data_IF_136835045345
#
_entry.id   IF_136835045345
#
_cell.length_a   1.000
_cell.length_b   1.000
_cell.length_c   1.000
_cell.angle_alpha   90.00
_cell.angle_beta   90.00
_cell.angle_gamma   90.00
#
_symmetry.space_group_name_H-M   'P 1'
#
loop_
_entity.id
_entity.type
_entity.pdbx_description
1 polymer ?
#
# COMPACT_ATOMS: atom_id res chain seq x y z
N UNK A 1 -6.99 6.65 -8.48
CA UNK A 1 -7.46 7.28 -7.23
C UNK A 1 -8.71 8.23 -8.12
N UNK A 2 -9.59 8.50 -9.31
CA UNK A 2 -10.49 9.17 -9.91
C UNK A 2 -11.52 8.78 -9.72
N UNK A 3 -11.12 6.97 -9.93
CA UNK A 3 -12.40 6.63 -10.16
C UNK A 3 -12.91 5.83 -8.46
N UNK A 4 -12.52 6.07 -8.05
CA UNK A 4 -13.12 5.67 -6.24
C UNK A 4 -13.75 7.65 -6.08
N UNK A 5 -12.67 8.24 -6.56
CA UNK A 5 -13.62 9.64 -5.78
C UNK A 5 -14.90 9.81 -7.04
N UNK A 6 -14.62 9.42 -8.36
CA UNK A 6 -15.92 9.69 -9.00
C UNK A 6 -17.04 8.53 -8.70
N UNK A 7 -16.82 7.58 -8.76
CA UNK A 7 -18.02 6.76 -8.26
C UNK A 7 -18.19 6.57 -6.48
N UNK A 8 -17.40 7.40 -6.17
CA UNK A 8 -17.40 7.56 -4.02
C UNK A 8 -17.99 5.95 -3.75
N UNK A 9 -17.31 4.96 -4.70
CA UNK A 9 -17.46 3.64 -3.98
C UNK A 9 -15.90 3.00 -4.45
N UNK A 10 -15.76 2.22 -3.01
CA UNK A 10 -14.32 1.81 -2.93
C UNK A 10 -14.60 -0.36 -3.21
N UNK A 11 -15.89 -0.30 -4.30
CA UNK A 11 -16.32 -1.89 -4.28
C UNK A 11 -15.40 -2.56 -5.21
N UNK A 12 -14.26 -3.79 -4.79
CA UNK A 12 -13.87 -4.25 -5.89
C UNK A 12 -12.24 -4.51 -5.12
N UNK A 13 -11.78 -3.61 -4.25
CA UNK A 13 -10.68 -3.89 -3.56
C UNK A 13 -10.86 -4.79 -2.21
N UNK A 14 -9.61 -5.75 -1.88
CA UNK A 14 -9.35 -6.32 -0.84
C UNK A 14 -8.61 -5.25 0.28
N UNK A 15 -9.08 -5.68 1.37
CA UNK A 15 -8.82 -4.69 2.30
C UNK A 15 -7.13 -5.98 2.86
N UNK A 16 -7.24 -7.03 2.39
CA UNK A 16 -5.38 -7.54 2.94
C UNK A 16 -4.35 -7.03 1.39
N UNK A 17 -4.97 -6.55 0.84
CA UNK A 17 -4.01 -5.65 -0.77
C UNK A 17 -3.61 -4.52 -0.15
N UNK A 18 -4.43 -4.34 -0.16
CA UNK A 18 -4.39 -2.51 0.69
C UNK A 18 -3.33 -2.74 1.87
N UNK A 19 -3.59 -3.98 2.74
CA UNK A 19 -2.72 -3.79 3.78
C UNK A 19 -1.09 -4.13 3.52
N UNK A 20 -1.26 -5.35 2.60
CA UNK A 20 -0.06 -5.49 2.17
C UNK A 20 0.82 -4.69 1.73
N UNK A 21 0.06 -4.10 0.62
CA UNK A 21 0.84 -2.93 -0.60
C UNK A 21 1.48 -1.97 0.47
N UNK A 22 0.39 -1.24 1.24
CA UNK A 22 0.99 -0.31 1.90
C UNK A 22 2.24 -0.22 3.08
N UNK A 23 2.43 -1.64 3.76
CA UNK A 23 3.56 -1.89 4.34
C UNK A 23 4.49 -2.16 3.95
N UNK A 24 4.04 -2.78 2.54
CA UNK A 24 5.98 -3.35 1.09
C UNK A 24 6.28 -1.67 0.93
N UNK A 25 5.32 -0.55 0.65
CA UNK A 25 5.86 0.19 0.03
C UNK A 25 6.31 1.03 1.31
N UNK A 26 5.94 1.04 2.21
CA UNK A 26 6.39 2.34 3.75
C UNK A 26 7.60 1.32 3.45
N UNK A 27 7.92 0.21 4.38
CA UNK A 27 9.42 -0.56 3.96
C UNK A 27 10.26 -0.44 2.99
N UNK A 28 9.78 -0.36 1.89
CA UNK A 28 10.37 -0.24 1.07
C UNK A 28 11.11 1.26 0.70
N UNK A 29 10.19 2.30 0.89
CA UNK A 29 10.56 3.94 1.14
C UNK A 29 11.46 3.63 2.27
N UNK A 30 11.36 3.76 3.32
CA UNK A 30 12.06 3.41 4.85
C UNK A 30 13.57 3.10 4.30
N UNK A 31 13.58 2.29 3.65
CA UNK A 31 14.94 1.49 2.95
C UNK A 31 15.65 1.98 2.24
N UNK A 32 14.72 2.86 0.75
CA UNK A 32 15.35 3.91 0.02
C UNK A 32 16.04 5.00 1.21
N UNK A 33 15.55 5.76 1.63
CA UNK A 33 15.56 6.76 2.93
C UNK A 33 16.44 6.24 3.64
N UNK A 34 17.15 5.23 4.46
CA UNK A 34 18.44 4.63 5.68
C UNK A 34 19.59 4.84 4.21
N UNK A 35 19.38 3.80 3.12
CA UNK A 35 20.85 3.71 2.12
C UNK A 35 21.04 5.42 1.73
N UNK A 36 20.30 6.26 1.39
CA UNK A 36 20.72 7.28 1.06
C UNK A 36 20.67 8.87 1.76
N UNK A 37 20.96 8.55 3.04
CA UNK A 37 20.88 9.19 3.98
C UNK A 37 21.79 10.29 4.33
N UNK A 38 22.72 9.50 3.69
CA UNK A 38 24.16 10.60 3.66
C UNK A 38 23.83 11.80 2.47
N UNK A 39 23.44 11.36 1.27
CA UNK A 39 22.87 12.65 0.00
C UNK A 39 22.19 12.76 0.51
N UNK A 40 20.92 12.85 1.32
CA UNK A 40 19.81 13.21 1.79
C UNK A 40 20.43 15.01 2.76
N UNK A 41 21.62 14.15 3.63
CA UNK A 41 21.82 15.57 4.62
C UNK A 41 22.83 16.58 3.70
N UNK A 42 23.63 16.39 2.77
CA UNK A 42 24.33 16.34 1.39
C UNK A 42 23.76 17.48 0.88
N UNK A 43 22.52 17.23 0.53
CA UNK A 43 21.32 18.30 0.13
C UNK A 43 21.25 19.89 0.67
N UNK A 44 21.58 19.65 1.31
CA UNK A 44 21.46 21.16 2.48
C UNK A 44 22.88 21.98 1.82
N UNK A 45 23.79 21.61 1.59
CA UNK A 45 25.06 22.15 0.57
C UNK A 45 25.01 22.23 -0.74
N UNK A 46 24.38 21.30 -1.43
CA UNK A 46 24.50 22.19 -2.77
C UNK A 46 23.24 22.39 -3.51
N UNK A 47 23.38 23.06 -5.07
CA UNK A 47 22.73 23.44 -5.53
C UNK A 47 21.50 23.00 -5.75
N UNK A 48 20.13 23.23 -5.30
CA UNK A 48 19.29 22.74 -5.80
C UNK A 48 18.84 21.46 -6.54
N UNK A 49 19.37 21.91 -8.30
CA UNK A 49 19.20 20.67 -9.39
C UNK A 49 19.95 19.66 -9.18
N UNK A 50 21.33 20.06 -8.38
CA UNK A 50 21.78 18.55 -8.15
C UNK A 50 21.66 17.77 -7.25
N UNK A 51 20.60 18.25 -6.15
CA UNK A 51 20.66 17.74 -5.41
C UNK A 51 18.73 17.05 -5.62
N UNK A 52 18.19 17.63 -6.87
CA UNK A 52 17.12 16.67 -7.49
C UNK A 52 17.58 15.66 -8.12
N UNK A 53 18.19 16.19 -8.68
CA UNK A 53 18.75 14.74 -9.74
C UNK A 53 19.99 13.56 -9.04
N UNK A 54 20.03 14.21 -7.36
CA UNK A 54 20.67 12.85 -6.86
C UNK A 54 20.14 12.49 -6.03
N UNK A 55 18.36 12.95 -5.71
CA UNK A 55 17.26 12.32 -4.69
C UNK A 55 16.58 11.94 -5.77
N UNK A 56 16.23 11.53 -7.05
CA UNK A 56 15.39 11.12 -7.94
C UNK A 56 14.91 9.92 -7.73
N UNK A 57 15.69 8.34 -6.89
CA UNK A 57 15.31 7.63 -5.82
C UNK A 57 14.59 7.63 -5.08
N UNK A 58 15.17 8.43 -4.02
CA UNK A 58 14.23 8.53 -2.74
C UNK A 58 12.67 9.60 -2.61
N UNK A 59 12.64 10.00 -4.15
CA UNK A 59 11.61 11.42 -4.82
C UNK A 59 10.52 10.15 -5.00
N UNK A 60 11.01 8.94 -6.11
CA UNK A 60 9.73 8.16 -6.62
C UNK A 60 9.46 7.18 -5.49
N UNK A 61 10.28 6.45 -4.80
CA UNK A 61 10.22 5.53 -3.67
C UNK A 61 9.03 6.15 -2.32
N UNK A 62 9.29 7.32 -2.45
CA UNK A 62 8.54 8.36 -1.60
C UNK A 62 6.86 8.90 -1.71
N UNK A 63 6.92 9.16 -3.52
CA UNK A 63 5.68 9.39 -4.29
C UNK A 63 4.66 8.22 -4.43
N UNK A 64 5.25 6.84 -5.08
CA UNK A 64 4.95 5.77 -4.95
C UNK A 64 4.54 4.88 -3.59
N UNK A 65 4.43 5.45 -2.29
CA UNK A 65 4.22 5.24 -0.92
C UNK A 65 3.20 6.13 -0.85
N UNK A 66 3.54 7.19 -0.91
CA UNK A 66 2.33 8.30 -0.66
C UNK A 66 1.18 8.05 -1.23
N UNK A 67 1.26 7.84 -2.78
CA UNK A 67 0.18 7.42 -3.74
C UNK A 67 -0.29 6.35 -3.45
N UNK A 68 0.18 4.93 -3.10
CA UNK A 68 -0.48 3.88 -2.40
C UNK A 68 -1.09 4.44 -1.12
N UNK A 69 -0.41 4.99 -0.29
CA UNK A 69 -1.22 5.01 1.00
C UNK A 69 -2.21 6.07 1.13
N UNK A 70 -2.17 6.66 -0.06
CA UNK A 70 -3.56 7.66 -0.12
C UNK A 70 -4.83 6.87 -0.65
N UNK A 71 -4.84 5.72 -1.81
CA UNK A 71 -5.46 4.71 -1.94
C UNK A 71 -6.12 4.45 -0.36
N UNK A 72 -5.66 3.68 0.15
CA UNK A 72 -5.81 3.21 1.56
C UNK A 72 -7.03 3.83 2.21
N UNK A 73 -6.43 5.08 2.35
CA UNK A 73 -7.28 6.42 2.59
C UNK A 73 -8.28 6.47 2.10
N UNK A 74 -8.73 6.57 1.17
CA UNK A 74 -10.19 6.77 -0.30
C UNK A 74 -10.96 5.16 -0.05
N UNK A 75 -10.42 4.16 0.41
CA UNK A 75 -10.61 2.68 0.57
C UNK A 75 -11.62 3.11 1.83
N UNK A 76 -11.11 3.42 3.18
CA UNK A 76 -11.95 3.84 4.02
C UNK A 76 -12.87 4.89 4.37
N UNK A 77 -12.68 6.44 3.53
CA UNK A 77 -13.47 7.29 3.05
C UNK A 77 -14.60 6.97 2.69
N UNK A 78 -14.52 6.41 1.58
CA UNK A 78 -15.77 5.58 0.93
C UNK A 78 -16.02 4.30 0.47
N UNK A 79 -15.89 3.70 1.68
CA UNK A 79 -16.36 2.36 2.00
C UNK A 79 -18.05 2.26 1.98
N UNK A 80 -18.37 0.94 0.73
CA UNK A 80 -20.10 1.33 0.65
C UNK A 80 -20.75 0.96 1.63
N UNK A 81 -21.64 1.88 2.25
CA UNK A 81 -22.80 1.76 3.03
C UNK A 81 -23.23 0.82 3.33
N UNK A 82 -23.83 -0.06 2.01
CA UNK A 82 -24.52 -1.45 2.30
C UNK A 82 -23.54 -2.44 2.33
N UNK A 83 -22.10 -2.14 2.11
CA UNK A 83 -21.40 -3.68 2.86
C UNK A 83 -21.08 -3.25 4.02
N UNK A 84 -21.29 -2.21 4.69
CA UNK A 84 -21.10 -1.70 6.02
C UNK A 84 -21.86 -2.72 7.13
N UNK A 85 -23.11 -2.23 7.05
CA UNK A 85 -23.82 -3.05 8.12
C UNK A 85 -24.47 -4.42 7.63
N UNK A 86 -25.10 -5.21 8.71
CA UNK A 86 -25.78 -6.43 7.97
C UNK A 86 -27.21 -6.11 8.05
N UNK A 87 -27.51 -6.37 7.29
CA UNK A 87 -28.97 -6.32 6.71
C UNK A 87 -29.87 -8.22 7.88
N UNK A 88 -30.61 -7.58 8.40
CA UNK A 88 -31.51 -8.68 9.30
C UNK A 88 -32.40 -8.93 8.65
N UNK A 89 -32.94 -10.23 8.40
CA UNK A 89 -33.48 -11.04 8.06
C UNK A 89 -34.82 -11.14 8.69
N UNK A 90 -35.83 -10.38 7.66
CA UNK A 90 -37.08 -10.03 8.64
C UNK A 90 -37.76 -11.34 8.63
N UNK A 91 -37.81 -12.26 9.86
CA UNK A 91 -39.04 -13.54 9.85
C UNK A 91 -40.13 -13.34 10.38
N UNK A 92 -40.79 -13.66 9.03
CA UNK A 92 -42.50 -13.44 9.40
C UNK A 92 -42.75 -14.26 10.32
N UNK A 93 -43.53 -13.64 11.45
CA UNK A 93 -44.01 -14.44 12.83
C UNK A 93 -45.11 -15.37 12.39
N UNK A 94 -45.65 -15.38 11.00
CA UNK A 94 -46.74 -15.58 11.11
C UNK A 94 -46.97 -16.35 9.58
N UNK A 95 -47.61 -17.20 9.01
CA UNK A 95 -47.78 -17.18 7.45
C UNK A 95 -48.14 -16.56 6.85
N UNK A 96 -49.13 -15.79 7.17
CA UNK A 96 -50.22 -15.08 6.21
C UNK A 96 -49.45 -13.65 6.30
N UNK A 97 -48.20 -13.10 6.77
CA UNK A 97 -47.59 -11.96 6.94
C UNK A 97 -47.02 -11.65 5.68
N UNK A 98 -47.41 -10.51 5.40
CA UNK A 98 -45.96 -10.31 3.84
C UNK A 98 -44.76 -10.16 3.97
N UNK A 99 -43.87 -10.74 3.14
CA UNK A 99 -42.53 -10.85 3.36
C UNK A 99 -42.26 -9.31 2.89
N UNK A 100 -41.15 -8.57 4.31
CA UNK A 100 -41.37 -7.01 4.51
C UNK A 100 -39.94 -7.28 4.14
N UNK A 101 -39.23 -6.01 3.62
CA UNK A 101 -38.00 -6.20 3.20
C UNK A 101 -36.83 -5.92 4.49
N UNK A 102 -35.88 -6.43 4.09
CA UNK A 102 -34.52 -6.33 5.53
C UNK A 102 -34.44 -5.57 6.15
N UNK A 103 -34.34 -5.26 6.98
CA UNK A 103 -34.59 -4.42 8.23
C UNK A 103 -32.95 -4.10 8.37
N UNK A 104 -32.33 -2.70 8.04
CA UNK A 104 -30.81 -2.40 8.27
C UNK A 104 -30.82 -2.08 9.41
N UNK A 105 -29.71 -3.07 10.38
CA UNK A 105 -29.39 -3.22 11.94
C UNK A 105 -27.70 -2.28 11.46
N UNK A 106 -28.18 -1.82 12.78
CA UNK A 106 -26.75 -0.48 13.18
C UNK A 106 -25.33 -1.81 13.48
N UNK A 107 -25.84 -2.72 12.95
CA UNK A 107 -24.57 -4.14 13.34
C UNK A 107 -23.40 -3.77 12.53
N UNK A 108 -22.01 -3.82 12.48
CA UNK A 108 -21.20 -3.62 11.39
C UNK A 108 -20.58 -5.19 10.79
N UNK A 109 -20.45 -5.15 9.55
CA UNK A 109 -20.00 -6.51 8.78
C UNK A 109 -18.45 -6.68 9.54
N UNK A 110 -18.25 -8.50 9.08
CA UNK A 110 -17.10 -8.95 9.46
C UNK A 110 -15.96 -7.93 8.62
N UNK A 111 -16.30 -7.78 7.21
CA UNK A 111 -15.19 -7.06 6.60
C UNK A 111 -15.01 -5.69 6.81
N UNK A 112 -16.12 -4.98 7.33
CA UNK A 112 -15.64 -3.68 7.89
C UNK A 112 -14.79 -3.29 9.14
N UNK A 113 -15.14 -4.32 9.97
CA UNK A 113 -13.87 -4.59 11.14
C UNK A 113 -12.81 -4.99 10.97
N UNK A 114 -12.65 -5.59 10.05
CA UNK A 114 -11.02 -6.70 9.36
C UNK A 114 -10.54 -5.54 8.86
N UNK A 115 -11.30 -4.24 7.65
CA UNK A 115 -10.59 -3.51 6.83
C UNK A 115 -10.46 -2.56 8.11
N UNK A 116 -10.89 -2.01 9.30
CA UNK A 116 -10.78 -1.18 10.21
C UNK A 116 -9.31 -1.50 10.97
N UNK A 117 -9.14 -2.98 11.71
CA UNK A 117 -8.33 -3.71 12.29
C UNK A 117 -7.17 -3.54 11.61
N UNK A 118 -7.50 -3.97 10.19
CA UNK A 118 -6.18 -4.04 9.20
C UNK A 118 -5.37 -2.52 9.35
N UNK A 119 -6.42 -1.28 9.05
CA UNK A 119 -5.48 -0.13 9.00
C UNK A 119 -4.98 0.45 10.08
N UNK A 120 -5.43 0.02 11.62
CA UNK A 120 -4.86 0.29 12.50
C UNK A 120 -3.40 -0.23 12.67
N UNK A 121 -3.68 -1.54 12.21
CA UNK A 121 -2.02 -2.77 12.08
C UNK A 121 -1.23 -1.82 10.86
N UNK A 122 -1.74 -1.41 9.82
CA UNK A 122 -0.66 -0.67 8.92
C UNK A 122 0.26 0.56 9.51
N UNK A 123 -0.71 1.20 10.18
CA UNK A 123 -0.31 2.80 10.74
C UNK A 123 0.32 2.42 12.07
N UNK A 124 0.45 1.60 13.14
CA UNK A 124 1.41 0.91 13.84
C UNK A 124 2.44 0.65 13.09
N UNK A 125 2.50 0.00 12.10
CA UNK A 125 3.96 -0.65 11.29
C UNK A 125 4.75 0.27 11.15
N UNK A 126 3.91 1.39 10.64
CA UNK A 126 4.49 2.60 9.42
C UNK A 126 5.15 3.44 10.41
N UNK A 127 4.68 3.71 11.68
CA UNK A 127 5.17 4.23 13.07
C UNK A 127 5.84 3.42 13.17
N UNK A 128 6.48 1.99 13.39
CA UNK A 128 7.05 1.59 14.20
C UNK A 128 8.71 1.52 13.28
N UNK A 129 8.57 0.98 11.99
CA UNK A 129 9.31 1.29 11.53
C UNK A 129 10.26 2.32 11.06
N UNK A 130 9.35 3.66 10.93
CA UNK A 130 9.46 5.05 11.12
C UNK A 130 10.31 5.34 12.02
N UNK A 131 9.94 4.63 12.99
CA UNK A 131 10.44 5.45 14.84
C UNK A 131 12.00 4.41 14.90
N UNK A 132 12.36 3.26 14.29
CA UNK A 132 13.93 2.81 14.14
C UNK A 132 14.08 3.53 13.47
N UNK A 133 13.85 3.77 12.26
CA UNK A 133 14.52 4.21 11.19
C UNK A 133 14.97 5.49 11.49
N UNK A 134 14.35 7.06 12.12
CA UNK A 134 15.00 8.02 12.37
C UNK A 134 15.72 7.54 13.94
N UNK A 135 15.62 7.10 14.97
CA UNK A 135 16.31 6.47 16.08
C UNK A 135 17.43 6.47 15.57
N UNK A 136 17.36 5.10 14.95
CA UNK A 136 19.04 4.56 14.44
C UNK A 136 19.13 5.86 13.48
N UNK A 137 19.22 6.69 12.35
CA UNK A 137 19.76 7.80 12.04
C UNK A 137 20.57 9.28 12.44
N UNK A 138 19.69 9.22 14.10
CA UNK A 138 20.12 10.00 14.96
C UNK A 138 21.28 9.84 15.59
N UNK A 139 21.52 8.69 16.53
CA UNK A 139 22.66 8.04 16.97
C UNK A 139 23.74 7.87 16.40
N UNK A 140 23.91 8.10 15.16
CA UNK A 140 24.91 7.67 14.36
C UNK A 140 25.66 6.39 14.31
N UNK A 141 24.72 5.42 13.95
CA UNK A 141 25.15 4.27 13.84
C UNK A 141 26.30 3.60 12.85
N UNK A 142 27.09 2.51 13.52
CA UNK A 142 27.92 1.90 12.34
C UNK A 142 27.17 1.71 11.15
N UNK A 143 27.78 1.52 9.98
CA UNK A 143 27.59 1.34 9.02
C UNK A 143 26.84 -0.34 8.72
N UNK A 144 27.51 -1.16 9.48
CA UNK A 144 26.31 -2.59 9.95
C UNK A 144 25.52 -2.47 10.22
N UNK A 145 24.92 -1.60 11.09
CA UNK A 145 23.66 -1.60 11.79
C UNK A 145 22.95 -0.75 10.75
N UNK A 146 23.63 -0.12 9.76
CA UNK A 146 22.64 0.72 8.69
C UNK A 146 22.07 -0.18 7.66
N UNK A 147 22.85 -0.88 7.44
CA UNK A 147 23.23 -2.03 6.00
C UNK A 147 21.89 -2.83 6.48
N UNK A 148 22.07 -3.53 8.36
CA UNK A 148 21.49 -4.75 8.51
C UNK A 148 19.51 -3.82 8.41
N UNK A 149 19.73 -3.50 8.76
CA UNK A 149 18.20 -2.51 9.21
C UNK A 149 17.31 -2.47 7.45
N UNK A 150 18.81 -1.67 6.88
CA UNK A 150 18.05 -1.69 5.43
C UNK A 150 17.56 -2.74 4.58
N UNK A 151 18.29 -3.85 4.89
CA UNK A 151 18.43 -5.37 4.55
C UNK A 151 17.20 -5.90 4.61
N UNK A 152 16.94 -5.59 6.06
CA UNK A 152 15.32 -6.22 6.76
C UNK A 152 14.20 -5.33 6.14
N UNK A 153 14.32 -4.06 6.06
CA UNK A 153 13.45 -3.26 5.54
C UNK A 153 12.71 -3.85 3.60
N UNK A 154 14.17 -3.73 3.20
CA UNK A 154 13.75 -4.14 1.72
C UNK A 154 13.88 -5.68 1.36
N UNK A 155 14.43 -6.65 2.33
CA UNK A 155 13.59 -8.39 2.11
C UNK A 155 12.25 -8.23 2.29
N UNK A 156 12.07 -8.02 3.51
CA UNK A 156 10.47 -7.27 4.43
C UNK A 156 9.46 -6.71 2.87
N UNK A 157 9.74 -5.47 2.14
CA UNK A 157 9.58 -4.91 1.26
C UNK A 157 8.89 -6.19 0.29
N UNK A 158 10.34 -6.29 -0.74
CA UNK A 158 9.91 -7.55 -1.52
C UNK A 158 9.29 -9.20 -1.37
N UNK A 159 8.86 -9.27 -0.38
CA UNK A 159 8.55 -10.20 -0.06
C UNK A 159 6.67 -9.84 0.36
N UNK A 160 6.25 -8.96 1.01
CA UNK A 160 4.86 -8.60 1.20
C UNK A 160 5.05 -8.61 0.08
N UNK A 161 5.31 -7.98 -1.72
CA UNK A 161 5.02 -7.40 -2.59
C UNK A 161 4.55 -8.15 -3.20
N UNK A 162 5.44 -9.66 -3.27
CA UNK A 162 5.60 -11.17 -3.67
C UNK A 162 4.10 -11.77 -3.59
N UNK A 163 3.81 -11.49 -2.23
CA UNK A 163 2.54 -12.31 -1.45
C UNK A 163 1.34 -11.01 -1.82
N UNK A 164 1.70 -9.89 -2.44
CA UNK A 164 0.31 -9.18 -2.47
C UNK A 164 0.13 -9.78 -4.11
N UNK A 165 1.00 -9.84 -5.22
CA UNK A 165 1.22 -9.21 -6.56
C UNK A 165 1.07 -10.76 -7.26
N UNK A 166 1.59 -11.81 -6.11
CA UNK A 166 1.04 -13.14 -7.32
C UNK A 166 0.21 -13.88 -6.97
N UNK A 167 -0.79 -13.56 -6.12
CA UNK A 167 -2.58 -13.87 -6.54
C UNK A 167 -3.26 -13.16 -7.43
N UNK A 168 -2.45 -12.09 -7.66
CA UNK A 168 -3.71 -11.13 -8.65
C UNK A 168 -3.14 -11.84 -10.11
N UNK A 169 -1.83 -11.63 -10.14
CA UNK A 169 -1.27 -12.26 -11.54
C UNK A 169 -1.74 -13.80 -12.19
N UNK A 170 -1.77 -14.21 -10.69
CA UNK A 170 -2.66 -16.15 -11.22
C UNK A 170 -3.86 -15.84 -11.64
N UNK A 171 -4.94 -15.08 -10.99
CA UNK A 171 -5.96 -14.51 -11.41
C UNK A 171 -6.25 -14.13 -12.58
N UNK A 172 -5.31 -13.19 -12.82
CA UNK A 172 -5.21 -12.03 -13.89
C UNK A 172 -5.40 -13.10 -15.46
N UNK A 173 -4.28 -14.04 -15.31
CA UNK A 173 -3.51 -15.32 -15.90
C UNK A 173 -4.53 -16.25 -16.31
N UNK A 174 -5.35 -16.47 -15.26
CA UNK A 174 -6.38 -17.61 -15.22
C UNK A 174 -7.61 -17.01 -16.09
N UNK A 175 -8.24 -16.00 -15.78
CA UNK A 175 -9.53 -15.16 -16.10
C UNK A 175 -9.26 -14.53 -17.66
N UNK A 176 -8.04 -14.40 -17.97
CA UNK A 176 -7.37 -13.98 -19.57
C UNK A 176 -7.79 -12.16 -19.34
N UNK A 177 -8.76 -11.72 -18.71
CA UNK A 177 -9.01 -10.60 -18.49
C UNK A 177 -8.59 -9.54 -17.49
N UNK A 178 -7.59 -8.31 -18.18
CA UNK A 178 -7.05 -7.61 -17.39
C UNK A 178 -7.86 -6.48 -16.66
N UNK A 179 -9.00 -6.32 -16.51
CA UNK A 179 -9.92 -5.93 -15.30
C UNK A 179 -9.63 -4.40 -15.34
N UNK A 180 -9.14 -4.21 -14.26
CA UNK A 180 -8.77 -2.55 -13.40
C UNK A 180 -7.92 -1.97 -14.18
N UNK A 181 -6.77 -2.74 -14.52
CA UNK A 181 -5.44 -2.69 -14.71
C UNK A 181 -4.62 -1.57 -15.68
N UNK A 182 -4.17 -0.72 -15.86
CA UNK A 182 -3.86 0.02 -17.05
C UNK A 182 -2.50 -0.36 -17.37
N UNK A 183 -2.94 -0.60 -18.97
CA UNK A 183 -1.76 -1.02 -19.78
C UNK A 183 -1.21 -0.11 -20.06
N UNK A 184 -1.18 0.83 -20.82
CA UNK A 184 -0.26 1.88 -20.84
C UNK A 184 0.86 2.02 -19.47
N UNK A 185 0.43 2.19 -18.41
CA UNK A 185 1.01 2.06 -17.24
C UNK A 185 2.26 0.82 -16.97
N UNK A 186 1.81 -0.38 -16.90
CA UNK A 186 2.29 -1.83 -17.78
C UNK A 186 3.31 -1.25 -18.93
N UNK A 187 3.53 -0.93 -19.92
CA UNK A 187 4.21 -0.50 -20.81
C UNK A 187 5.38 -0.06 -20.16
N UNK A 188 5.06 1.18 -19.70
CA UNK A 188 6.24 1.96 -18.96
C UNK A 188 7.16 1.37 -18.01
N UNK A 189 6.40 1.09 -16.87
CA UNK A 189 6.86 0.38 -16.10
C UNK A 189 7.98 -1.22 -15.86
N UNK A 190 7.33 -1.77 -16.95
CA UNK A 190 7.73 -3.41 -17.24
C UNK A 190 9.48 -3.13 -17.84
N UNK A 191 9.20 -2.35 -18.95
CA UNK A 191 10.93 -1.81 -19.48
C UNK A 191 11.48 -1.58 -18.61
N UNK A 192 10.87 -0.14 -17.42
CA UNK A 192 12.11 0.60 -16.95
C UNK A 192 12.40 -0.37 -15.73
N UNK A 193 11.60 -1.34 -15.06
CA UNK A 193 11.91 -2.32 -13.98
C UNK A 193 13.30 -2.80 -14.33
N UNK A 194 12.82 -3.79 -16.16
CA UNK A 194 14.66 -4.54 -16.58
C UNK A 194 15.17 -3.83 -16.50
N UNK A 195 15.49 -2.32 -17.07
CA UNK A 195 16.58 -1.87 -16.78
C UNK A 195 17.39 -1.32 -16.06
N UNK A 196 16.47 -1.50 -14.74
CA UNK A 196 16.96 -0.83 -13.33
C UNK A 196 17.82 -2.33 -13.01
N UNK A 197 16.58 -3.39 -12.75
CA UNK A 197 17.70 -4.70 -12.57
C UNK A 197 18.92 -5.12 -12.77
N UNK A 198 18.79 -4.86 -14.77
CA UNK A 198 19.83 -5.38 -15.52
C UNK A 198 21.17 -4.14 -14.87
N UNK A 199 20.81 -3.02 -14.56
CA UNK A 199 21.49 -2.24 -13.88
C UNK A 199 22.44 -2.19 -12.61
N UNK A 200 21.48 -3.12 -11.96
CA UNK A 200 22.14 -3.47 -10.52
C UNK A 200 22.54 -4.31 -11.31
N UNK A 201 22.14 -6.10 -11.78
CA UNK A 201 23.35 -6.77 -11.98
C UNK A 201 24.46 -6.82 -12.01
N UNK A 202 24.77 -5.40 -13.21
CA UNK A 202 25.67 -5.28 -14.16
C UNK A 202 26.41 -4.55 -13.45
N UNK A 203 26.61 -3.85 -11.80
CA UNK A 203 27.10 -3.21 -11.34
C UNK A 203 28.12 -3.87 -10.04
#
# INVERSE_FOLDING_TARGET
HYRIIANKTSEGFSPWYLLLGSTSAASGMLNVIMLQWDVIKCCKHVKFGYCLESLGGVLQATLQWAFFSLILVFYLLYFPPHLKYVDLPHQPSNPDEPLLPPQRSNVRTDEWRLAITLSWVVAFHIAFEAFVTFFLLSYHPGADEIHAWATFLGVTSAGLAVIQYLPQLGKTYRLKLVGAISIPMMCIQTPGAVLMVLNIAMR
#
